data_IF_908814777835
#
_entry.id   IF_908814777835
#
_cell.length_a   1.000
_cell.length_b   1.000
_cell.length_c   1.000
_cell.angle_alpha   90.00
_cell.angle_beta   90.00
_cell.angle_gamma   90.00
#
_symmetry.space_group_name_H-M   'P 1'
#
loop_
_entity.id
_entity.type
_entity.pdbx_description
1 polymer ?
#
# COMPACT_ATOMS: atom_id res chain seq x y z
N UNK A 1 -16.92 -7.40 -4.20
CA UNK A 1 -15.89 -7.58 -5.22
C UNK A 1 -15.45 -7.90 -6.62
N UNK A 2 -16.59 -7.86 -7.64
CA UNK A 2 -16.37 -7.72 -8.93
C UNK A 2 -15.88 -6.57 -9.20
N UNK A 3 -16.68 -5.39 -8.40
CA UNK A 3 -16.29 -4.03 -9.21
C UNK A 3 -14.87 -3.48 -7.94
N UNK A 4 -14.37 -4.32 -7.07
CA UNK A 4 -12.57 -3.58 -6.83
C UNK A 4 -12.53 -4.51 -7.48
N UNK A 5 -12.34 -5.52 -8.08
CA UNK A 5 -11.41 -5.90 -8.55
C UNK A 5 -11.06 -5.94 -10.30
N UNK A 6 -12.24 -4.54 -10.63
CA UNK A 6 -12.27 -4.00 -12.01
C UNK A 6 -11.65 -2.98 -11.56
N UNK A 7 -11.94 -2.35 -9.98
CA UNK A 7 -11.23 -0.82 -10.20
C UNK A 7 -9.64 -0.91 -9.50
N UNK A 8 -8.91 -2.87 -9.31
CA UNK A 8 -7.49 -2.48 -9.37
C UNK A 8 -6.98 -2.59 -10.85
N UNK A 9 -7.51 -3.16 -11.80
CA UNK A 9 -7.10 -2.86 -12.90
C UNK A 9 -7.04 -1.59 -13.57
N UNK A 10 -7.92 -0.66 -13.56
CA UNK A 10 -8.08 1.08 -13.72
C UNK A 10 -7.25 1.52 -13.10
N UNK A 11 -6.07 2.08 -14.12
CA UNK A 11 -5.01 3.01 -13.89
C UNK A 11 -5.74 4.85 -13.04
N UNK A 12 -6.85 5.20 -13.74
CA UNK A 12 -7.81 6.22 -12.63
C UNK A 12 -8.25 5.63 -11.20
N UNK A 13 -8.53 4.66 -11.06
CA UNK A 13 -8.16 4.50 -9.76
C UNK A 13 -7.10 5.21 -9.05
N UNK A 14 -5.79 3.79 -9.65
CA UNK A 14 -4.19 4.00 -8.76
C UNK A 14 -4.15 5.65 -8.67
N UNK A 15 -4.42 6.38 -9.34
CA UNK A 15 -4.30 7.47 -9.72
C UNK A 15 -4.80 8.56 -8.07
N UNK A 16 -6.43 8.05 -7.99
CA UNK A 16 -7.17 8.30 -7.03
C UNK A 16 -6.73 8.56 -5.82
N UNK A 17 -6.13 6.73 -5.41
CA UNK A 17 -5.77 6.35 -4.22
C UNK A 17 -4.76 6.94 -4.16
N UNK A 18 -3.48 7.19 -5.24
CA UNK A 18 -1.91 7.94 -4.77
C UNK A 18 -3.06 9.41 -4.25
N UNK A 19 -3.74 10.38 -4.80
CA UNK A 19 -4.06 11.32 -4.71
C UNK A 19 -3.86 11.44 -3.44
N UNK A 20 -5.12 11.05 -2.97
CA UNK A 20 -5.29 10.56 -1.48
C UNK A 20 -4.32 11.02 -0.32
N UNK A 21 -2.82 10.62 -0.86
CA UNK A 21 -1.69 10.71 0.43
C UNK A 21 -1.43 12.11 0.34
N UNK A 22 -1.23 12.16 1.84
CA UNK A 22 -0.96 13.35 2.37
C UNK A 22 -0.06 13.54 3.11
N UNK A 23 0.87 13.96 1.27
CA UNK A 23 2.86 14.22 2.04
C UNK A 23 3.82 13.08 1.05
N UNK A 24 4.51 13.64 0.95
CA UNK A 24 5.80 12.75 0.04
C UNK A 24 5.29 12.99 -1.83
N UNK A 25 5.73 12.35 -2.61
CA UNK A 25 5.40 12.47 -3.84
C UNK A 25 5.56 11.26 -4.29
N UNK A 26 3.81 10.25 -4.64
CA UNK A 26 3.93 9.31 -5.30
C UNK A 26 3.99 9.20 -6.46
N UNK A 27 4.61 8.24 -6.99
CA UNK A 27 4.31 7.76 -8.57
C UNK A 27 3.60 6.54 -8.87
N UNK A 28 2.87 6.19 -9.69
CA UNK A 28 2.51 5.13 -10.39
C UNK A 28 3.47 4.48 -11.69
N UNK A 29 3.88 3.62 -11.27
CA UNK A 29 5.05 3.08 -11.98
C UNK A 29 4.80 1.83 -12.94
N UNK A 30 3.86 1.39 -12.47
CA UNK A 30 3.68 -0.11 -13.67
C UNK A 30 1.99 -0.36 -13.15
N UNK A 31 1.24 -0.56 -14.14
CA UNK A 31 -0.02 -1.26 -13.84
C UNK A 31 -0.31 -2.10 -14.96
N UNK A 32 0.05 -3.88 -14.53
CA UNK A 32 -0.39 -4.83 -15.86
C UNK A 32 -1.51 -5.70 -15.27
N UNK A 33 -2.17 -6.47 -15.60
CA UNK A 33 -2.95 -7.13 -15.64
C UNK A 33 -2.66 -8.45 -16.96
N UNK A 34 -2.51 -9.67 -15.91
CA UNK A 34 -2.29 -10.54 -17.04
C UNK A 34 -3.37 -11.65 -17.72
N UNK A 35 -3.67 -12.38 -18.96
CA UNK A 35 -4.72 -13.25 -18.95
C UNK A 35 -5.22 -13.92 -18.35
N UNK A 36 -4.72 -14.09 -16.75
CA UNK A 36 -5.33 -14.85 -15.86
C UNK A 36 -6.28 -14.23 -15.08
N UNK A 37 -5.77 -12.84 -15.21
CA UNK A 37 -6.71 -11.72 -14.31
C UNK A 37 -5.53 -11.25 -13.63
N UNK A 38 -4.79 -11.84 -12.79
CA UNK A 38 -3.68 -11.48 -11.86
C UNK A 38 -3.17 -9.84 -12.07
N UNK A 39 -3.37 -9.12 -11.33
CA UNK A 39 -3.23 -7.62 -11.47
C UNK A 39 -1.95 -7.01 -10.64
N UNK A 40 -0.88 -6.61 -11.11
CA UNK A 40 0.36 -6.29 -10.21
C UNK A 40 0.56 -4.55 -10.58
N UNK A 41 0.55 -4.14 -9.34
CA UNK A 41 0.96 -2.63 -9.31
C UNK A 41 2.49 -2.35 -8.66
N UNK A 42 3.15 -1.54 -9.52
CA UNK A 42 4.25 -0.82 -8.35
C UNK A 42 4.20 0.12 -8.33
N UNK A 43 4.23 0.95 -7.08
CA UNK A 43 4.38 2.72 -6.53
C UNK A 43 5.81 2.60 -6.28
N UNK A 44 5.78 3.98 -6.57
CA UNK A 44 7.07 5.02 -5.65
C UNK A 44 6.76 6.06 -4.91
N UNK A 45 6.98 5.84 -3.53
CA UNK A 45 6.67 7.19 -2.67
C UNK A 45 8.03 7.80 -2.13
N UNK A 46 7.89 8.83 -2.52
CA UNK A 46 9.31 9.62 -2.25
C UNK A 46 9.06 10.93 -0.63
N UNK A 47 9.74 10.70 0.02
CA UNK A 47 10.16 11.75 0.91
C UNK A 47 11.03 13.11 0.77
N UNK A 48 11.12 13.96 1.11
CA UNK A 48 12.08 14.48 1.67
C UNK A 48 12.39 14.94 3.37
N UNK A 49 13.75 14.67 3.82
CA UNK A 49 14.13 14.27 4.76
C UNK A 49 13.79 15.33 6.17
N UNK A 50 13.14 16.38 5.45
CA UNK A 50 12.08 17.30 6.23
C UNK A 50 10.82 17.02 6.41
N UNK A 51 10.24 15.90 5.74
CA UNK A 51 9.02 15.39 5.60
C UNK A 51 8.68 14.06 6.70
N UNK A 52 10.20 13.63 6.54
CA UNK A 52 9.97 12.59 7.71
C UNK A 52 9.39 12.76 8.90
N UNK A 53 8.89 11.88 9.64
CA UNK A 53 8.49 11.66 11.13
C UNK A 53 9.36 11.41 11.79
N UNK A 54 9.91 12.08 13.38
CA UNK A 54 10.59 12.21 14.33
C UNK A 54 11.15 10.92 14.53
N UNK A 55 10.81 9.30 14.69
CA UNK A 55 11.24 8.21 14.66
C UNK A 55 12.14 8.26 13.23
N UNK A 56 11.61 8.60 11.97
CA UNK A 56 12.92 8.40 10.92
C UNK A 56 13.89 9.44 11.03
N UNK A 57 13.14 10.96 11.44
CA UNK A 57 14.21 11.91 11.37
C UNK A 57 15.42 11.52 12.18
N UNK A 58 15.84 10.56 12.78
CA UNK A 58 16.62 10.13 13.86
C UNK A 58 18.09 9.28 12.41
N UNK A 59 17.38 8.57 11.27
CA UNK A 59 18.52 8.16 10.44
C UNK A 59 19.08 9.09 10.01
N UNK A 60 19.08 10.52 9.48
CA UNK A 60 19.28 11.77 8.83
C UNK A 60 19.34 11.95 7.76
N UNK A 61 18.58 10.44 6.96
CA UNK A 61 18.08 10.85 5.28
C UNK A 61 18.08 12.25 4.82
N UNK A 62 18.39 12.22 3.74
CA UNK A 62 18.39 13.24 2.85
C UNK A 62 17.07 13.36 2.35
N UNK A 63 16.42 11.95 2.09
CA UNK A 63 15.46 11.72 1.39
C UNK A 63 15.00 10.19 1.85
N UNK A 64 13.57 9.92 1.71
CA UNK A 64 13.51 8.44 1.88
C UNK A 64 12.41 8.19 0.51
N UNK A 65 13.23 6.85 -0.01
CA UNK A 65 12.05 6.38 -1.10
C UNK A 65 11.55 5.02 -0.87
N UNK A 66 10.58 5.00 -1.12
CA UNK A 66 9.56 3.16 -0.66
C UNK A 66 9.06 3.04 -1.96
N UNK A 67 9.60 1.58 -2.54
CA UNK A 67 9.00 0.89 -3.70
C UNK A 67 8.18 0.17 -2.82
N UNK A 68 6.49 0.34 -3.21
CA UNK A 68 5.51 -0.78 -3.23
C UNK A 68 4.94 -1.38 -4.13
N UNK A 69 5.06 -2.56 -4.03
CA UNK A 69 4.36 -3.54 -5.10
C UNK A 69 3.28 -4.14 -4.64
N UNK A 70 1.92 -4.34 -5.17
CA UNK A 70 1.02 -5.66 -4.77
C UNK A 70 0.42 -5.77 -6.28
N UNK A 71 0.16 -7.77 -5.19
CA UNK A 71 -0.35 -8.13 -6.62
C UNK A 71 -1.46 -9.14 -6.16
N UNK A 72 -2.44 -8.46 -7.07
CA UNK A 72 -3.98 -9.20 -6.24
C UNK A 72 -4.54 -9.98 -7.85
N UNK A 73 -5.11 -11.39 -7.06
CA UNK A 73 -5.74 -12.54 -7.78
C UNK A 73 -6.99 -12.80 -7.27
N UNK A 74 -8.14 -12.93 -8.06
CA UNK A 74 -8.86 -13.15 -8.19
C UNK A 74 -8.92 -14.88 -7.87
N UNK A 75 -9.91 -15.42 -7.03
CA UNK A 75 -9.87 -16.74 -6.58
C UNK A 75 -11.50 -16.76 -6.49
N UNK A 76 -12.22 -16.10 -7.35
CA UNK A 76 -13.57 -16.46 -7.42
C UNK A 76 -14.77 -15.34 -6.71
N UNK A 77 -14.81 -16.10 -5.24
CA UNK A 77 -15.82 -15.46 -4.34
C UNK A 77 -14.77 -14.49 -3.46
N UNK A 78 -13.58 -14.98 -3.62
CA UNK A 78 -12.36 -14.25 -2.47
C UNK A 78 -11.50 -13.44 -3.14
N UNK A 79 -10.50 -12.43 -2.98
CA UNK A 79 -9.57 -12.30 -3.50
C UNK A 79 -8.13 -12.09 -2.59
N UNK A 80 -6.94 -12.39 -2.81
CA UNK A 80 -5.72 -12.39 -2.85
C UNK A 80 -4.59 -11.05 -2.99
N UNK A 81 -4.25 -10.36 -2.35
CA UNK A 81 -3.63 -9.34 -2.24
C UNK A 81 -2.20 -9.56 -1.74
N UNK A 82 -1.16 -10.00 -2.40
CA UNK A 82 0.68 -9.50 -1.54
C UNK A 82 0.79 -8.73 -1.74
N UNK A 83 1.67 -8.15 -1.14
CA UNK A 83 2.17 -6.66 -0.83
C UNK A 83 3.65 -6.82 -0.29
N UNK A 84 4.62 -6.36 -0.82
CA UNK A 84 6.06 -5.85 -1.05
C UNK A 84 6.16 -4.85 -1.32
N UNK A 85 7.12 -4.43 0.16
CA UNK A 85 7.53 -2.91 0.03
C UNK A 85 9.32 -2.96 0.69
N UNK A 86 9.52 -2.43 -0.02
CA UNK A 86 11.32 -1.70 -0.13
C UNK A 86 11.86 -0.69 0.17
N UNK A 87 12.47 0.11 0.74
CA UNK A 87 13.38 1.32 0.97
C UNK A 87 14.41 0.56 0.79
N UNK A 88 14.79 1.05 -1.08
CA UNK A 88 16.36 1.03 -1.50
C UNK A 88 17.74 1.38 -0.67
N UNK A 89 17.65 2.36 -0.02
CA UNK A 89 18.46 3.45 0.31
C UNK A 89 18.45 2.66 2.02
N UNK A 90 17.87 1.83 2.62
CA UNK A 90 17.34 2.29 4.17
C UNK A 90 17.35 1.25 3.83
N UNK A 91 17.69 0.69 5.31
CA UNK A 91 17.99 -0.92 6.08
C UNK A 91 16.16 -0.92 6.48
N UNK A 92 15.18 -0.93 5.53
CA UNK A 92 13.60 -1.38 6.11
C UNK A 92 12.93 -1.86 4.89
N UNK A 93 12.27 -3.17 4.90
CA UNK A 93 11.79 -3.57 3.79
C UNK A 93 10.33 -4.08 4.36
N UNK A 94 9.22 -4.33 3.87
CA UNK A 94 7.78 -4.78 4.44
C UNK A 94 7.58 -5.91 3.36
N UNK A 95 6.36 -6.92 4.17
CA UNK A 95 5.55 -7.91 3.10
C UNK A 95 4.35 -7.56 3.95
N UNK A 96 3.33 -8.14 3.41
CA UNK A 96 1.71 -8.11 3.91
C UNK A 96 0.87 -9.38 2.71
N UNK A 97 -0.23 -9.98 3.32
CA UNK A 97 -0.50 -10.46 2.39
C UNK A 97 -2.10 -9.63 3.33
N UNK A 98 -3.05 -9.58 2.14
CA UNK A 98 -4.54 -9.23 2.20
C UNK A 98 -5.81 -10.27 1.93
N UNK A 99 -6.42 -10.82 1.94
CA UNK A 99 -7.73 -11.24 1.59
C UNK A 99 -9.03 -10.32 1.66
N UNK A 100 -9.69 -10.79 0.44
CA UNK A 100 -11.52 -10.25 0.30
C UNK A 100 -11.66 -10.98 0.06
N UNK A 101 -13.16 -10.67 1.10
CA UNK A 101 -14.18 -11.91 1.31
C UNK A 101 -15.46 -11.24 1.27
N UNK A 102 -17.24 -11.54 0.68
CA UNK A 102 -17.87 -11.36 0.99
C UNK A 102 -18.34 -11.45 2.48
N UNK A 103 -19.08 -10.28 2.56
CA UNK A 103 -19.30 -9.76 3.88
C UNK A 103 -20.63 -9.15 3.86
N UNK A 104 -22.07 -9.58 3.64
CA UNK A 104 -23.48 -9.58 3.49
C UNK A 104 -23.53 -8.57 2.05
N UNK A 105 -24.20 -7.44 2.25
CA UNK A 105 -23.42 -6.78 0.77
C UNK A 105 -22.57 -5.69 0.42
N UNK A 106 -21.38 -6.05 1.32
CA UNK A 106 -20.09 -5.83 0.49
C UNK A 106 -19.24 -6.69 1.02
N UNK A 107 -18.12 -6.28 1.03
CA UNK A 107 -16.43 -6.66 1.05
C UNK A 107 -15.67 -6.57 2.39
N UNK A 108 -15.40 -7.58 3.28
CA UNK A 108 -14.67 -7.76 4.65
C UNK A 108 -12.91 -7.91 3.60
N UNK A 109 -11.70 -6.61 4.17
CA UNK A 109 -11.01 -6.89 4.33
C UNK A 109 -10.05 -7.23 5.36
N UNK A 110 -9.55 -8.47 5.71
CA UNK A 110 -8.53 -8.59 6.44
C UNK A 110 -6.95 -8.61 6.07
N UNK A 111 -6.01 -8.48 6.83
CA UNK A 111 -4.93 -8.55 5.80
C UNK A 111 -3.61 -8.83 7.23
N UNK A 112 -2.56 -9.28 7.29
CA UNK A 112 -1.36 -9.22 8.07
C UNK A 112 -0.41 -8.63 7.42
N UNK A 113 0.76 -7.87 7.77
CA UNK A 113 1.69 -7.39 7.84
C UNK A 113 3.12 -7.37 8.55
N UNK A 114 4.27 -7.93 8.10
CA UNK A 114 5.18 -7.45 8.99
C UNK A 114 6.17 -6.58 8.19
N UNK A 115 7.04 -5.65 9.00
CA UNK A 115 7.62 -5.06 8.87
C UNK A 115 9.50 -5.01 9.44
N UNK A 116 10.60 -4.96 8.63
CA UNK A 116 11.99 -4.71 9.13
C UNK A 116 12.64 -4.15 9.00
N UNK A 117 13.35 -3.48 9.85
CA UNK A 117 13.88 -2.64 10.03
C UNK A 117 15.61 -2.96 10.90
N UNK A 118 16.73 -3.17 9.99
CA UNK A 118 18.08 -3.58 10.81
C UNK A 118 18.50 -2.08 11.03
N UNK A 119 18.37 -1.31 11.61
CA UNK A 119 18.43 0.59 12.77
C UNK A 119 18.95 -0.47 14.14
N UNK A 120 20.14 -0.45 14.47
CA UNK A 120 20.81 -1.04 15.63
C UNK A 120 20.05 0.54 16.76
N UNK A 121 19.71 0.01 18.01
CA UNK A 121 19.00 1.29 19.05
C UNK A 121 17.70 1.37 18.74
N UNK A 122 17.39 1.99 17.00
CA UNK A 122 16.04 2.91 17.62
C UNK A 122 15.29 2.13 16.47
N UNK A 123 15.84 0.67 15.91
CA UNK A 123 14.84 -0.26 14.86
C UNK A 123 13.21 -0.51 15.52
N UNK A 124 13.40 -0.89 17.12
CA UNK A 124 12.10 -1.14 17.31
C UNK A 124 11.13 0.05 17.15
N UNK A 125 11.73 1.38 17.75
CA UNK A 125 10.49 2.39 17.69
C UNK A 125 10.16 2.82 16.43
N UNK A 126 10.69 2.87 14.97
CA UNK A 126 10.50 2.97 13.92
C UNK A 126 9.73 1.51 13.49
N UNK A 127 10.10 0.35 13.70
CA UNK A 127 8.72 -0.51 12.90
C UNK A 127 7.57 -0.18 14.02
N UNK A 128 7.61 0.14 15.37
CA UNK A 128 6.05 0.59 15.83
C UNK A 128 5.67 1.40 15.36
N UNK A 129 6.19 2.84 14.94
CA UNK A 129 5.47 3.72 14.27
C UNK A 129 4.74 3.52 12.39
N UNK A 130 5.70 2.56 11.88
CA UNK A 130 5.35 1.94 10.73
C UNK A 130 4.17 1.28 10.64
N UNK A 131 4.35 0.22 11.25
CA UNK A 131 2.97 -0.60 11.89
C UNK A 131 1.97 0.28 12.16
N UNK A 132 1.89 1.22 12.82
CA UNK A 132 0.66 2.32 13.59
C UNK A 132 0.54 2.70 11.99
N UNK A 133 1.42 3.34 11.07
CA UNK A 133 0.63 4.07 10.00
C UNK A 133 0.21 3.15 9.00
N UNK A 134 0.66 1.86 8.94
CA UNK A 134 -0.06 0.85 8.14
C UNK A 134 -1.30 0.72 8.72
N UNK A 135 -1.36 0.17 10.09
CA UNK A 135 -2.97 0.49 10.50
C UNK A 135 -3.76 1.58 9.98
N UNK A 136 -3.39 2.69 10.11
CA UNK A 136 -3.89 3.94 9.39
C UNK A 136 -4.53 3.95 8.13
N UNK A 137 -3.39 3.80 7.30
CA UNK A 137 -3.07 3.74 6.17
C UNK A 137 -4.45 2.67 5.41
N UNK A 138 -4.64 1.89 5.53
CA UNK A 138 -5.24 0.79 5.91
C UNK A 138 -6.92 0.91 5.46
N UNK A 139 -7.39 1.56 6.22
CA UNK A 139 -8.83 2.51 6.55
C UNK A 139 -8.43 3.86 5.59
N UNK A 140 -7.53 3.83 5.27
CA UNK A 140 -7.57 4.91 3.85
C UNK A 140 -8.13 4.69 3.06
N UNK A 141 -7.24 3.47 2.04
CA UNK A 141 -7.25 2.50 1.41
C UNK A 141 -9.19 2.04 0.88
N UNK A 142 -9.51 1.75 1.99
CA UNK A 142 -10.98 1.04 2.22
C UNK A 142 -11.71 2.30 1.29
N UNK A 143 -11.47 3.94 2.17
CA UNK A 143 -12.34 4.92 2.03
C UNK A 143 -12.12 5.20 0.53
N UNK A 144 -11.21 5.68 0.07
CA UNK A 144 -10.71 5.85 -1.40
C UNK A 144 -11.63 4.76 -2.01
N UNK A 145 -11.33 3.59 -1.87
CA UNK A 145 -12.09 2.39 -2.77
C UNK A 145 -13.76 2.72 -2.72
N UNK A 146 -14.34 2.62 -1.66
CA UNK A 146 -15.27 3.15 -1.23
C UNK A 146 -15.91 4.43 -2.12
N UNK A 147 -15.21 5.33 -2.30
CA UNK A 147 -15.23 6.74 -2.94
C UNK A 147 -15.66 6.39 -4.21
N UNK A 148 -14.44 5.71 -4.47
CA UNK A 148 -14.14 5.43 -6.14
C UNK A 148 -15.36 4.24 -6.54
N UNK A 149 -16.01 3.42 -5.87
CA UNK A 149 -16.93 2.53 -6.19
C UNK A 149 -18.70 3.38 -6.29
N UNK A 150 -18.81 4.58 -5.76
CA UNK A 150 -19.80 5.11 -5.62
C UNK A 150 -19.75 6.32 -6.82
N UNK A 151 -18.86 6.64 -6.59
CA UNK A 151 -18.41 7.75 -8.37
C UNK A 151 -18.77 6.80 -9.50
N UNK A 152 -19.52 7.92 -9.99
CA UNK A 152 -19.19 7.00 -11.57
C UNK A 152 -18.38 7.74 -12.48
N UNK A 153 -17.43 6.38 -12.31
CA UNK A 153 -15.88 6.49 -13.32
C UNK A 153 -15.84 6.18 -14.25
#
# INVERSE_FOLDING_TARGET
>A
MPAILAAFRDERYWRSRLGAFEGGSPTLDTLDTDSAGRTAVTMTMRFGGDQLPDPLRRLRLASLEIVQREVWVDEGDRARGEITVHAPRTPMSGRGVVDLAPDGPGTRLTGTATVNVKVPLIGGAIATFVAGQLAVGIVDVVAVTDAWLTESH
#
